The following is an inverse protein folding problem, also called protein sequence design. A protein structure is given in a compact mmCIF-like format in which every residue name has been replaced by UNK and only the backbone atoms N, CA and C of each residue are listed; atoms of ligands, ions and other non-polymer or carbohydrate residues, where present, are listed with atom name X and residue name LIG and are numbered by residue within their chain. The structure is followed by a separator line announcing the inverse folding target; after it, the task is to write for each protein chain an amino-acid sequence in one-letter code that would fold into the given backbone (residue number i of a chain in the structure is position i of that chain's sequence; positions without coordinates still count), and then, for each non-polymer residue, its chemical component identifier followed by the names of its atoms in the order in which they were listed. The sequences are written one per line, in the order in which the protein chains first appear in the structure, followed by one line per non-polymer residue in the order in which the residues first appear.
data_IF_504225048649
#
_entry.id   IF_504225048649
#
_cell.length_a   1.000
_cell.length_b   1.000
_cell.length_c   1.000
_cell.angle_alpha   90.00
_cell.angle_beta   90.00
_cell.angle_gamma   90.00
#
_symmetry.space_group_name_H-M   'P 1'
#
loop_
_entity.id
_entity.type
_entity.pdbx_description
1 polymer ?
#
# COMPACT_ATOMS: atom_id res chain seq x y z
N UNK A 1 -12.87 6.19 31.38
CA UNK A 1 -13.42 4.48 31.74
C UNK A 1 -12.11 4.15 30.81
N UNK A 2 -11.92 2.73 31.43
CA UNK A 2 -10.37 1.97 31.01
C UNK A 2 -10.79 1.59 29.05
N UNK A 3 -10.21 1.79 28.29
CA UNK A 3 -10.70 1.65 26.76
C UNK A 3 -10.22 -0.04 26.70
N UNK A 4 -11.74 -0.96 26.54
CA UNK A 4 -11.54 -2.33 25.95
C UNK A 4 -10.74 -2.08 24.79
N UNK A 5 -9.85 -3.33 24.39
CA UNK A 5 -9.66 -3.51 23.18
C UNK A 5 -11.05 -4.27 22.97
N UNK A 6 -11.33 -3.66 21.09
CA UNK A 6 -12.62 -4.28 20.68
C UNK A 6 -12.41 -5.57 20.37
N UNK A 7 -13.17 -6.09 20.04
CA UNK A 7 -13.85 -7.69 19.22
C UNK A 7 -12.99 -8.18 18.32
N UNK A 8 -12.89 -7.34 17.00
CA UNK A 8 -11.97 -7.34 15.79
C UNK A 8 -10.46 -7.43 16.36
N UNK A 9 -10.46 -6.47 16.96
CA UNK A 9 -9.07 -6.80 17.55
C UNK A 9 -8.42 -8.30 18.20
N UNK A 10 -9.08 -9.09 18.69
CA UNK A 10 -9.15 -10.21 19.41
C UNK A 10 -9.30 -10.67 18.18
N UNK A 11 -9.58 -10.90 17.22
CA UNK A 11 -10.16 -11.85 16.14
C UNK A 11 -8.89 -11.49 15.34
N UNK A 12 -8.22 -10.74 15.39
CA UNK A 12 -7.08 -9.98 14.43
C UNK A 12 -5.86 -10.68 14.60
N UNK A 13 -5.54 -10.44 16.33
CA UNK A 13 -4.45 -11.32 16.62
C UNK A 13 -4.80 -12.86 17.04
N UNK A 14 -6.03 -13.09 17.31
CA UNK A 14 -6.22 -14.92 16.89
C UNK A 14 -5.82 -14.99 15.58
N UNK A 15 -5.89 -14.72 14.20
CA UNK A 15 -5.82 -14.58 12.94
C UNK A 15 -4.25 -14.84 12.60
N UNK A 16 -3.52 -13.96 13.40
CA UNK A 16 -2.20 -13.42 13.19
C UNK A 16 -1.54 -14.83 13.85
N UNK A 17 -1.73 -15.43 15.19
CA UNK A 17 -1.26 -16.14 16.00
C UNK A 17 -1.13 -17.84 15.18
N UNK A 18 -2.35 -17.89 14.73
CA UNK A 18 -3.27 -18.81 14.21
C UNK A 18 -2.51 -19.33 12.37
N UNK A 19 -2.65 -18.00 11.67
CA UNK A 19 -2.15 -18.36 10.21
C UNK A 19 -0.49 -17.91 9.75
N UNK A 20 0.16 -16.92 10.93
CA UNK A 20 1.74 -16.98 10.73
C UNK A 20 2.33 -18.15 11.59
N UNK A 21 1.73 -18.99 12.58
CA UNK A 21 2.79 -20.13 13.14
C UNK A 21 2.22 -21.59 11.77
N UNK A 22 0.94 -21.48 11.24
CA UNK A 22 0.64 -22.35 10.13
C UNK A 22 1.02 -22.08 8.60
N UNK A 23 2.00 -20.58 8.54
CA UNK A 23 2.68 -20.27 7.38
C UNK A 23 4.16 -20.73 7.39
N UNK A 24 4.83 -20.98 8.59
CA UNK A 24 6.13 -21.26 9.02
C UNK A 24 6.23 -22.51 9.22
N UNK A 25 5.72 -22.85 9.85
CA UNK A 25 5.89 -24.48 10.30
C UNK A 25 5.48 -25.70 9.80
N UNK A 26 3.88 -25.45 8.62
CA UNK A 26 3.55 -26.04 7.90
C UNK A 26 4.45 -26.41 6.78
N UNK A 27 4.54 -27.57 5.75
CA UNK A 27 5.51 -27.65 4.88
C UNK A 27 4.57 -27.61 3.39
N UNK A 28 4.83 -27.76 2.30
CA UNK A 28 3.96 -27.48 1.05
C UNK A 28 3.73 -26.46 0.71
N UNK A 29 2.61 -25.97 0.01
CA UNK A 29 2.35 -24.46 -0.18
C UNK A 29 1.44 -23.76 0.55
N UNK A 30 1.69 -23.47 1.71
CA UNK A 30 0.37 -22.86 2.72
C UNK A 30 0.42 -21.52 2.75
N UNK A 31 1.56 -20.75 1.89
CA UNK A 31 0.94 -19.37 1.91
C UNK A 31 0.00 -18.55 0.64
N UNK A 32 -0.35 -19.83 0.01
CA UNK A 32 -1.36 -19.31 -1.10
C UNK A 32 -3.08 -19.32 -0.28
N UNK A 33 -3.12 -19.90 1.14
CA UNK A 33 -4.65 -20.11 1.48
C UNK A 33 -4.28 -19.15 3.22
N UNK A 34 -3.31 -19.49 3.96
CA UNK A 34 -2.53 -18.87 4.84
C UNK A 34 -2.64 -17.08 4.93
N UNK A 35 -2.21 -16.52 3.64
CA UNK A 35 -1.62 -15.19 3.43
C UNK A 35 -2.78 -14.16 3.92
N UNK A 36 -3.85 -14.14 3.24
CA UNK A 36 -5.24 -14.03 3.29
C UNK A 36 -5.29 -13.41 4.85
N UNK A 37 -5.97 -14.94 5.21
CA UNK A 37 -6.43 -14.55 6.62
C UNK A 37 -5.34 -13.87 7.52
N UNK A 38 -3.77 -14.27 7.72
CA UNK A 38 -2.61 -13.17 8.42
C UNK A 38 -2.62 -12.29 7.78
N UNK A 39 -3.03 -11.38 6.97
CA UNK A 39 -2.76 -10.10 6.48
C UNK A 39 -4.68 -9.52 6.81
N UNK A 40 -5.27 -9.98 7.14
CA UNK A 40 -6.95 -10.15 7.36
C UNK A 40 -6.62 -9.34 8.56
N UNK A 41 -6.19 -10.20 9.22
CA UNK A 41 -5.55 -10.14 10.62
C UNK A 41 -4.74 -9.12 11.66
N UNK A 42 -3.56 -8.88 10.39
CA UNK A 42 -3.13 -7.77 10.73
C UNK A 42 -3.70 -6.08 10.41
N UNK A 43 -5.06 -5.89 9.43
CA UNK A 43 -5.93 -5.27 9.11
C UNK A 43 -6.43 -4.58 10.23
N UNK A 44 -7.14 -5.98 10.86
CA UNK A 44 -7.96 -5.82 12.07
C UNK A 44 -7.46 -4.91 13.21
N UNK A 45 -5.93 -6.01 13.29
CA UNK A 45 -5.25 -5.13 14.99
C UNK A 45 -4.98 -3.85 14.85
N UNK A 46 -4.27 -3.61 13.77
CA UNK A 46 -4.14 -2.49 13.43
C UNK A 46 -5.15 -1.14 13.60
N UNK A 47 -6.30 -1.56 12.76
CA UNK A 47 -7.88 -1.01 13.02
C UNK A 47 -8.23 -0.80 14.32
N UNK A 48 -7.88 -2.15 15.50
CA UNK A 48 -8.45 -2.05 16.77
C UNK A 48 -7.44 -0.88 17.51
N UNK A 49 -6.31 -0.93 17.06
CA UNK A 49 -4.85 -0.11 17.59
C UNK A 49 -5.26 1.56 17.30
N UNK A 50 -5.73 1.88 16.46
CA UNK A 50 -6.08 3.25 15.71
C UNK A 50 -7.40 3.60 16.77
N UNK A 51 -8.83 2.63 16.69
CA UNK A 51 -9.61 2.68 17.59
C UNK A 51 -9.41 2.71 18.82
N UNK A 52 -8.41 2.26 19.88
CA UNK A 52 -8.37 2.33 21.05
C UNK A 52 -7.53 4.15 21.13
N UNK A 53 -7.07 4.27 20.23
CA UNK A 53 -6.00 5.62 20.39
C UNK A 53 -6.76 6.47 19.80
N UNK A 54 -7.99 6.82 19.18
CA UNK A 54 -8.58 7.58 18.12
C UNK A 54 -9.90 7.41 18.48
N UNK A 55 -10.56 6.43 19.30
CA UNK A 55 -12.15 6.38 19.45
C UNK A 55 -12.64 6.03 18.20
N UNK A 56 -12.35 5.98 16.91
CA UNK A 56 -12.57 6.08 15.64
C UNK A 56 -11.39 5.21 14.44
N UNK A 57 -12.02 4.60 13.35
CA UNK A 57 -10.78 3.83 13.01
C UNK A 57 -11.29 3.80 11.38
N UNK A 58 -10.72 3.31 10.64
CA UNK A 58 -11.59 3.13 8.88
C UNK A 58 -12.55 2.29 8.94
N UNK A 59 -12.82 1.04 10.01
CA UNK A 59 -13.84 0.00 10.33
C UNK A 59 -14.87 1.17 10.39
N UNK A 60 -14.60 1.42 12.25
CA UNK A 60 -15.88 1.86 12.77
C UNK A 60 -16.61 2.88 12.31
N UNK A 61 -15.55 3.75 11.34
CA UNK A 61 -16.27 4.76 10.08
C UNK A 61 -17.17 4.05 9.73
N UNK A 62 -16.53 3.27 8.72
CA UNK A 62 -17.37 2.84 7.66
C UNK A 62 -17.35 1.31 7.17
N UNK A 63 -18.01 0.34 7.63
CA UNK A 63 -17.56 -0.99 7.45
C UNK A 63 -17.64 -1.30 5.81
N UNK A 64 -18.80 -0.64 4.96
CA UNK A 64 -18.69 -0.59 3.97
C UNK A 64 -17.61 0.26 2.98
N UNK A 65 -16.94 1.28 3.51
CA UNK A 65 -15.88 2.14 2.47
C UNK A 65 -15.01 1.06 3.23
N UNK A 66 -14.44 0.53 4.40
CA UNK A 66 -13.74 -0.48 4.53
C UNK A 66 -13.52 -1.96 3.78
N UNK A 67 -14.39 -2.52 3.22
CA UNK A 67 -14.63 -3.71 2.62
C UNK A 67 -13.86 -2.80 0.56
N UNK A 68 -14.32 -1.40 0.72
CA UNK A 68 -13.83 -1.03 -0.26
C UNK A 68 -12.64 -0.83 -0.22
N UNK A 69 -11.74 -1.15 0.32
CA UNK A 69 -10.28 -1.10 0.34
C UNK A 69 -9.88 -2.19 -0.28
N UNK A 70 -10.29 -3.22 0.14
CA UNK A 70 -9.96 -4.51 -0.20
C UNK A 70 -10.11 -4.59 -1.79
N UNK A 71 -11.42 -4.53 -2.12
CA UNK A 71 -11.87 -4.16 -3.84
C UNK A 71 -10.94 -3.18 -4.39
N UNK A 72 -10.83 -2.23 -3.67
CA UNK A 72 -9.88 -1.37 -4.81
C UNK A 72 -8.30 -2.03 -4.38
N UNK A 73 -7.86 -2.57 -3.48
CA UNK A 73 -6.57 -2.96 -3.63
C UNK A 73 -6.09 -3.91 -4.76
N UNK A 74 -6.55 -4.95 -5.03
CA UNK A 74 -6.27 -5.99 -6.22
C UNK A 74 -6.64 -5.50 -7.63
N UNK A 75 -7.55 -5.18 -8.37
CA UNK A 75 -6.84 -4.35 -9.31
C UNK A 75 -5.75 -3.44 -9.33
N UNK A 76 -5.61 -2.08 -8.41
CA UNK A 76 -4.33 -1.33 -8.37
C UNK A 76 -3.10 -2.79 -8.29
N UNK A 77 -2.37 -3.26 -7.59
CA UNK A 77 -1.81 -4.36 -7.65
C UNK A 77 -1.48 -4.88 -9.13
N UNK A 78 -2.45 -5.35 -9.64
CA UNK A 78 -2.32 -6.05 -10.90
C UNK A 78 -1.87 -4.91 -12.18
N UNK A 79 -1.95 -3.47 -11.90
CA UNK A 79 -1.47 -3.03 -12.25
C UNK A 79 0.41 -2.81 -12.52
N UNK A 80 0.75 -3.13 -11.53
CA UNK A 80 2.53 -3.97 -11.22
C UNK A 80 2.46 -5.04 -11.67
N UNK A 81 1.83 -5.83 -11.87
CA UNK A 81 2.43 -7.54 -12.09
C UNK A 81 2.02 -7.06 -13.46
N UNK A 82 1.10 -6.28 -14.08
CA UNK A 82 1.33 -5.76 -15.85
C UNK A 82 2.17 -5.26 -15.39
N UNK A 83 3.34 -4.27 -14.96
CA UNK A 83 4.09 -3.29 -15.87
C UNK A 83 5.21 -4.10 -15.09
N UNK A 84 5.81 -5.89 -13.94
CA UNK A 84 5.92 -6.43 -14.18
C UNK A 84 6.36 -7.60 -14.84
N UNK A 85 5.64 -7.90 -15.91
CA UNK A 85 5.54 -8.73 -16.38
C UNK A 85 6.83 -8.05 -17.77
N UNK A 86 7.28 -6.84 -17.92
CA UNK A 86 8.22 -6.24 -18.66
C UNK A 86 9.68 -6.46 -18.02
N UNK A 87 9.32 -5.77 -16.62
CA UNK A 87 10.50 -5.38 -15.87
C UNK A 87 10.88 -6.97 -15.04
N UNK A 88 10.61 -7.77 -15.02
CA UNK A 88 10.69 -8.88 -14.29
C UNK A 88 11.56 -8.39 -13.24
N UNK A 89 11.11 -7.58 -12.30
CA UNK A 89 11.97 -7.13 -10.93
C UNK A 89 11.65 -8.41 -10.25
N UNK A 90 10.41 -9.06 -9.97
CA UNK A 90 9.90 -9.97 -9.34
C UNK A 90 9.51 -11.27 -9.59
N UNK A 91 9.38 -12.28 -8.98
CA UNK A 91 8.70 -13.45 -9.42
C UNK A 91 8.40 -14.70 -8.37
N UNK A 92 7.38 -15.64 -8.36
CA UNK A 92 6.67 -16.32 -7.40
C UNK A 92 7.03 -17.26 -7.62
N UNK A 93 8.11 -17.89 -6.71
CA UNK A 93 8.61 -19.27 -6.44
C UNK A 93 7.71 -20.17 -5.80
N UNK A 94 7.34 -21.41 -5.91
CA UNK A 94 5.85 -21.95 -6.07
C UNK A 94 4.74 -22.40 -6.68
N UNK A 95 4.99 -20.55 -7.71
CA UNK A 95 3.48 -20.59 -8.76
C UNK A 95 3.48 -21.78 -9.40
N UNK A 96 4.65 -22.40 -10.39
CA UNK A 96 4.48 -23.31 -10.93
C UNK A 96 3.92 -24.84 -10.67
N UNK A 97 3.43 -25.14 -9.44
CA UNK A 97 2.40 -25.61 -9.16
C UNK A 97 0.99 -25.51 -9.10
N UNK A 98 0.68 -24.03 -9.82
CA UNK A 98 -0.77 -24.03 -9.74
C UNK A 98 -0.91 -23.85 -11.19
N UNK A 99 -2.21 -24.23 -11.65
CA UNK A 99 -2.79 -23.56 -13.15
C UNK A 99 -2.57 -22.03 -12.96
N UNK A 100 -2.38 -21.07 -14.44
CA UNK A 100 -2.42 -19.53 -14.28
C UNK A 100 -3.18 -18.94 -13.60
N UNK A 101 -4.70 -20.01 -13.36
CA UNK A 101 -6.11 -19.77 -13.40
C UNK A 101 -6.29 -19.68 -12.16
N UNK A 102 -5.65 -20.62 -11.50
CA UNK A 102 -5.47 -20.78 -9.83
C UNK A 102 -4.98 -19.70 -9.35
N UNK A 103 -3.49 -19.90 -9.59
CA UNK A 103 -2.42 -19.07 -9.46
C UNK A 103 -3.28 -17.37 -9.31
N UNK A 104 -4.01 -16.87 -10.60
CA UNK A 104 -4.55 -16.14 -10.58
C UNK A 104 -5.27 -15.33 -9.51
N UNK A 105 -6.28 -16.39 -9.09
CA UNK A 105 -7.69 -16.71 -7.97
C UNK A 105 -6.47 -16.23 -6.71
N UNK A 106 -5.61 -16.92 -6.59
CA UNK A 106 -4.83 -16.64 -4.88
C UNK A 106 -4.30 -15.63 -5.14
N UNK A 107 -3.74 -15.27 -6.20
CA UNK A 107 -2.84 -13.93 -6.28
C UNK A 107 -3.84 -12.48 -6.11
N UNK A 108 -4.87 -12.73 -6.63
CA UNK A 108 -6.08 -11.88 -6.90
C UNK A 108 -6.72 -11.49 -4.91
N UNK A 109 -6.69 -12.54 -4.57
CA UNK A 109 -7.40 -12.51 -3.15
C UNK A 109 -6.46 -12.30 -2.25
N UNK A 110 -4.80 -12.42 -2.25
CA UNK A 110 -3.92 -11.84 -1.66
C UNK A 110 -3.80 -10.39 -1.72
N UNK A 111 -3.78 -10.16 -3.40
CA UNK A 111 -3.45 -8.59 -3.20
C UNK A 111 -4.75 -7.38 -2.63
N UNK A 112 -5.90 -8.02 -2.12
CA UNK A 112 -7.33 -7.33 -1.40
C UNK A 112 -6.43 -6.81 -0.34
N UNK A 113 -5.22 -6.93 0.19
CA UNK A 113 -4.83 -6.85 1.58
C UNK A 113 -4.32 -5.39 1.52
N UNK A 114 -3.14 -5.62 0.49
CA UNK A 114 -2.24 -4.27 0.33
C UNK A 114 -2.77 -2.93 0.68
N UNK A 115 -3.55 -2.09 0.12
CA UNK A 115 -4.36 -1.05 0.19
C UNK A 115 -4.87 -0.92 2.40
N UNK A 116 -5.56 -1.76 2.66
CA UNK A 116 -6.15 -1.59 4.15
C UNK A 116 -5.09 -1.64 4.37
N UNK A 117 -4.14 -2.79 4.75
CA UNK A 117 -3.03 -2.40 5.19
C UNK A 117 -2.41 -1.05 5.11
N UNK A 118 -1.80 -1.05 4.12
CA UNK A 118 -1.50 0.77 4.48
C UNK A 118 -1.87 1.90 4.70
N UNK A 119 -2.76 2.01 4.63
CA UNK A 119 -3.79 2.89 5.19
C UNK A 119 -4.47 2.89 6.13
N UNK A 120 -4.65 1.91 6.94
CA UNK A 120 -4.74 0.99 8.40
C UNK A 120 -3.42 1.85 9.11
N UNK A 121 -2.10 1.57 8.59
CA UNK A 121 -0.68 1.56 9.41
C UNK A 121 -0.70 3.16 9.43
N UNK A 122 -0.93 3.62 8.66
CA UNK A 122 -0.76 5.61 8.17
C UNK A 122 -1.69 5.76 9.49
N UNK A 123 -2.93 5.39 9.49
CA UNK A 123 -3.82 5.56 10.09
C UNK A 123 -2.91 5.70 12.10
N UNK A 124 -2.56 4.94 12.17
CA UNK A 124 -1.95 4.18 13.64
C UNK A 124 -0.76 5.05 13.18
N UNK A 125 -0.39 5.44 12.43
CA UNK A 125 0.93 6.70 12.76
C UNK A 125 0.56 8.07 12.98
N UNK A 126 -0.62 8.43 12.25
CA UNK A 126 -1.20 9.31 12.45
C UNK A 126 -1.77 9.97 13.93
N UNK A 127 -2.04 8.83 14.49
CA UNK A 127 -2.38 9.23 15.82
C UNK A 127 -1.26 9.71 16.86
N UNK A 128 -0.08 9.41 16.32
CA UNK A 128 1.53 9.53 16.99
C UNK A 128 1.81 10.85 16.52
N UNK A 129 1.47 11.45 15.37
CA UNK A 129 2.42 12.66 14.22
C UNK A 129 1.24 13.65 14.43
N UNK A 130 0.52 14.22 15.53
CA UNK A 130 -0.58 15.17 15.51
C UNK A 130 -0.04 16.53 15.46
N UNK A 131 1.46 16.58 14.93
CA UNK A 131 2.08 17.99 14.97
C UNK A 131 2.48 18.05 13.17
N UNK A 132 1.66 19.53 12.75
CA UNK A 132 2.58 19.52 11.14
C UNK A 132 4.03 19.23 11.18
N UNK A 133 4.19 18.47 9.71
CA UNK A 133 5.39 18.37 9.16
C UNK A 133 5.80 19.39 8.23
N UNK A 134 6.71 20.18 8.33
CA UNK A 134 7.16 21.29 7.54
C UNK A 134 7.98 20.72 6.35
N UNK A 135 7.48 20.89 5.01
CA UNK A 135 8.29 20.91 3.92
C UNK A 135 8.15 21.71 2.86
N UNK A 136 8.53 21.34 1.17
CA UNK A 136 8.84 22.31 0.81
C UNK A 136 7.18 22.66 0.06
N UNK A 137 6.68 23.66 -0.51
CA UNK A 137 5.89 24.16 -0.90
C UNK A 137 5.33 23.71 -2.62
N UNK A 138 4.17 22.64 -2.38
CA UNK A 138 4.27 22.53 -4.11
C UNK A 138 2.54 22.99 -4.20
N UNK A 139 2.63 23.92 -5.21
CA UNK A 139 1.31 23.92 -5.56
C UNK A 139 0.59 23.66 -6.78
N UNK A 140 -0.49 23.35 -7.07
CA UNK A 140 -0.93 22.80 -7.82
C UNK A 140 -1.80 23.79 -9.40
N UNK A 141 -0.45 24.48 -9.86
CA UNK A 141 -0.69 25.56 -10.79
C UNK A 141 -0.55 24.70 -11.72
N UNK A 142 -1.10 25.18 -13.06
CA UNK A 142 -1.27 24.30 -14.53
C UNK A 142 0.32 24.20 -15.14
N UNK A 143 1.31 24.92 -15.40
CA UNK A 143 2.79 24.07 -14.90
C UNK A 143 3.45 23.01 -14.23
N UNK A 144 2.82 23.15 -12.62
CA UNK A 144 3.59 21.90 -11.68
C UNK A 144 2.51 20.42 -12.16
N UNK A 145 1.19 20.66 -12.60
CA UNK A 145 0.02 19.68 -12.99
C UNK A 145 0.35 19.23 -14.38
N UNK A 146 1.12 19.96 -15.07
CA UNK A 146 1.16 19.05 -16.43
C UNK A 146 2.63 18.54 -16.61
N UNK A 147 3.73 19.50 -15.91
CA UNK A 147 5.02 18.81 -15.59
C UNK A 147 5.21 17.47 -14.82
N UNK A 148 3.95 17.60 -14.03
CA UNK A 148 4.09 16.09 -13.45
C UNK A 148 3.72 14.92 -14.02
N UNK A 149 2.45 15.70 -14.46
CA UNK A 149 1.90 14.25 -15.56
C UNK A 149 2.18 14.29 -16.84
N UNK A 150 3.65 14.53 -17.74
CA UNK A 150 3.90 14.56 -18.53
C UNK A 150 5.45 13.59 -17.98
N UNK A 151 6.47 14.04 -16.92
CA UNK A 151 7.21 13.41 -15.94
C UNK A 151 6.92 12.20 -16.08
N UNK A 152 5.55 11.75 -15.62
CA UNK A 152 4.97 10.36 -15.29
C UNK A 152 4.91 9.42 -16.61
N UNK A 153 4.66 10.12 -17.71
CA UNK A 153 4.48 9.21 -18.70
C UNK A 153 6.03 8.94 -19.76
N UNK A 154 6.67 10.37 -18.90
CA UNK A 154 8.46 10.37 -19.83
C UNK A 154 9.08 8.74 -18.86
N UNK A 155 8.72 8.85 -17.57
CA UNK A 155 8.87 7.59 -16.76
C UNK A 155 8.39 6.02 -17.21
N UNK A 156 7.24 6.01 -17.85
CA UNK A 156 6.25 4.53 -17.96
C UNK A 156 7.46 4.50 -19.73
N UNK A 157 7.28 5.64 -20.51
CA UNK A 157 7.97 5.63 -21.08
C UNK A 157 9.68 4.80 -21.52
N UNK A 158 10.37 5.35 -20.89
CA UNK A 158 11.36 5.21 -20.26
C UNK A 158 11.87 3.69 -19.82
N UNK A 159 11.01 3.44 -18.61
CA UNK A 159 11.18 2.17 -18.20
C UNK A 159 10.41 0.89 -18.80
N UNK A 160 9.85 1.35 -19.83
CA UNK A 160 9.22 0.60 -21.12
C UNK A 160 10.80 0.21 -21.89
N UNK A 161 11.37 0.84 -22.19
CA UNK A 161 12.11 1.08 -23.13
C UNK A 161 13.69 0.59 -22.55
N UNK A 162 13.98 0.76 -21.73
CA UNK A 162 14.71 0.77 -20.66
C UNK A 162 14.88 -0.11 -18.79
N UNK A 163 14.28 -1.11 -18.90
CA UNK A 163 13.65 -1.51 -17.91
C UNK A 163 14.65 -1.81 -17.23
N UNK A 164 15.94 -2.83 -17.03
CA UNK A 164 16.78 -2.47 -16.53
C UNK A 164 17.79 -1.38 -15.72
N UNK A 165 17.22 -0.39 -16.49
CA UNK A 165 18.02 0.82 -15.58
C UNK A 165 16.72 1.73 -15.16
N UNK A 166 15.68 1.88 -15.77
CA UNK A 166 14.66 2.60 -14.88
C UNK A 166 13.56 1.72 -14.23
N UNK A 167 13.43 0.64 -14.38
CA UNK A 167 12.76 -0.11 -13.19
C UNK A 167 12.55 0.65 -11.89
N UNK A 168 13.50 1.66 -10.77
CA UNK A 168 12.41 1.91 -9.87
C UNK A 168 11.41 3.04 -10.29
N UNK A 169 10.94 3.50 -11.56
CA UNK A 169 10.21 4.35 -12.32
C UNK A 169 8.82 3.69 -12.01
N UNK A 170 8.49 2.38 -11.90
CA UNK A 170 7.60 1.41 -11.23
C UNK A 170 6.47 2.36 -10.07
N UNK A 171 7.45 2.09 -9.36
CA UNK A 171 6.90 2.61 -7.84
C UNK A 171 6.95 4.62 -7.76
N UNK A 172 6.92 5.18 -8.93
CA UNK A 172 6.68 6.34 -8.49
C UNK A 172 5.39 7.00 -9.59
N UNK A 173 5.84 6.78 -10.93
CA UNK A 173 5.70 7.15 -12.13
C UNK A 173 3.42 7.00 -11.98
N UNK A 174 3.39 6.30 -11.90
CA UNK A 174 1.58 6.24 -11.66
C UNK A 174 1.41 7.44 -10.43
N UNK A 175 2.12 7.47 -9.41
CA UNK A 175 1.72 9.05 -8.74
C UNK A 175 1.40 10.27 -9.85
N UNK A 176 2.89 10.55 -10.46
CA UNK A 176 2.93 11.55 -11.17
C UNK A 176 1.52 11.80 -11.96
N UNK A 177 1.39 10.63 -12.56
CA UNK A 177 0.23 10.92 -13.89
C UNK A 177 -1.23 10.97 -13.20
N UNK A 178 -1.51 10.32 -11.88
CA UNK A 178 -2.67 9.88 -11.38
C UNK A 178 -3.10 11.53 -10.37
N UNK A 179 -1.76 11.63 -9.77
CA UNK A 179 -2.35 13.19 -8.50
C UNK A 179 -2.76 14.19 -9.69
N UNK A 180 -1.85 14.85 -10.23
CA UNK A 180 -2.62 15.63 -11.78
C UNK A 180 -4.40 15.54 -12.12
N UNK A 181 -3.96 14.22 -12.71
CA UNK A 181 -5.70 13.89 -13.15
C UNK A 181 -6.55 14.10 -11.46
N UNK A 182 -6.34 13.84 -10.51
CA UNK A 182 -7.17 13.88 -9.54
C UNK A 182 -7.10 15.47 -8.87
N UNK A 183 -6.55 16.13 -9.20
CA UNK A 183 -6.76 17.80 -9.08
C UNK A 183 -7.09 18.31 -9.97
N UNK A 184 -7.36 17.66 -11.47
CA UNK A 184 -8.47 18.34 -12.42
C UNK A 184 -9.58 17.53 -12.37
N UNK A 185 -9.76 16.65 -12.18
CA UNK A 185 -11.24 16.23 -11.90
C UNK A 185 -11.39 16.45 -10.29
N UNK A 186 -11.16 17.25 -9.78
CA UNK A 186 -11.45 18.07 -8.19
C UNK A 186 -11.67 17.02 -7.16
N UNK A 187 -11.30 16.03 -7.24
CA UNK A 187 -10.99 14.67 -6.33
C UNK A 187 -9.43 15.33 -5.55
N UNK A 188 -9.64 14.51 -4.20
CA UNK A 188 -8.64 13.99 -2.73
C UNK A 188 -7.10 14.33 -3.75
N UNK A 189 -6.57 14.78 -3.06
CA UNK A 189 -4.97 15.12 -4.04
C UNK A 189 -4.16 15.07 -2.40
N UNK A 190 -2.77 14.99 -2.34
CA UNK A 190 -2.16 15.74 -1.61
C UNK A 190 -1.39 16.63 -1.37
N UNK A 191 -1.75 17.48 -2.64
CA UNK A 191 -1.71 18.84 -2.97
C UNK A 191 -2.64 19.62 -2.09
N UNK A 192 -3.72 19.11 -1.23
CA UNK A 192 -4.87 19.87 -0.38
C UNK A 192 -3.78 20.08 0.75
N UNK A 193 -2.20 19.62 1.27
CA UNK A 193 -1.68 19.80 2.50
C UNK A 193 -0.06 20.50 1.80
N UNK A 194 0.53 19.87 0.70
CA UNK A 194 1.35 20.37 0.26
C UNK A 194 1.81 21.54 -0.21
N UNK A 195 0.29 22.58 -0.62
CA UNK A 195 0.49 23.74 -0.95
C UNK A 195 0.39 24.64 -0.06
N UNK A 196 0.11 24.17 1.46
CA UNK A 196 0.57 24.97 2.27
C UNK A 196 2.00 24.38 3.32
N UNK A 197 2.59 23.54 2.53
CA UNK A 197 3.72 23.25 3.49
C UNK A 197 3.40 22.11 4.51
N UNK A 198 2.67 21.87 4.90
CA UNK A 198 2.24 20.58 5.45
C UNK A 198 2.38 18.76 4.73
N UNK A 199 3.33 18.42 5.09
CA UNK A 199 3.96 17.41 4.56
C UNK A 199 3.39 16.18 5.50
N UNK A 200 2.42 16.34 6.84
CA UNK A 200 1.86 15.39 7.70
C UNK A 200 1.58 13.87 6.69
N UNK A 201 0.76 14.61 6.00
CA UNK A 201 0.03 13.07 5.33
C UNK A 201 0.56 12.27 4.57
N UNK A 202 1.81 12.80 3.97
CA UNK A 202 3.07 12.03 3.27
C UNK A 202 4.16 11.25 4.28
N UNK A 203 4.15 11.96 5.05
CA UNK A 203 5.00 11.46 5.83
C UNK A 203 4.62 10.12 6.85
N UNK A 204 3.33 10.68 6.91
CA UNK A 204 2.39 9.08 7.61
C UNK A 204 1.94 8.30 6.52
N UNK A 205 1.77 8.44 5.46
CA UNK A 205 1.90 7.37 4.44
C UNK A 205 3.05 6.98 4.17
N UNK A 206 4.05 7.19 4.33
CA UNK A 206 5.84 5.95 4.07
C UNK A 206 5.90 5.50 5.42
N UNK A 207 5.78 6.62 6.88
CA UNK A 207 6.19 5.23 7.95
C UNK A 207 4.98 4.49 7.75
N UNK A 208 3.77 4.46 7.72
CA UNK A 208 2.49 3.67 7.32
C UNK A 208 2.82 2.21 6.30
N UNK A 209 3.51 2.57 5.30
CA UNK A 209 4.14 1.51 4.31
C UNK A 209 5.16 0.88 4.77
N UNK A 210 6.02 1.73 4.76
CA UNK A 210 7.52 1.46 5.42
C UNK A 210 7.06 -0.16 6.73
N UNK A 211 6.10 0.56 7.81
CA UNK A 211 5.50 -0.59 8.89
C UNK A 211 4.88 -1.64 8.35
N UNK A 212 4.09 -1.60 7.08
CA UNK A 212 3.67 -2.92 6.59
C UNK A 212 4.57 -3.58 5.41
N UNK A 213 5.52 -2.64 4.89
CA UNK A 213 6.05 -3.35 4.19
C UNK A 213 7.48 -4.82 4.93
N UNK A 214 8.02 -4.16 6.20
CA UNK A 214 8.47 -4.33 6.90
C UNK A 214 7.83 -6.20 7.41
N UNK A 215 6.42 -6.30 7.49
CA UNK A 215 5.69 -7.22 8.01
C UNK A 215 5.37 -8.13 6.25
N UNK A 216 5.24 -7.21 5.54
CA UNK A 216 5.38 -8.22 3.93
C UNK A 216 6.60 -8.93 3.88
N UNK A 217 8.01 -8.23 4.15
CA UNK A 217 8.89 -9.19 4.01
C UNK A 217 9.03 -9.97 4.86
N UNK A 218 8.85 -9.55 6.04
CA UNK A 218 9.50 -10.53 7.29
C UNK A 218 8.12 -11.68 7.34
N UNK A 219 6.95 -11.89 6.93
CA UNK A 219 5.97 -13.11 6.70
C UNK A 219 6.36 -13.85 5.12
N UNK A 220 6.75 -12.90 4.00
CA UNK A 220 7.32 -13.51 3.22
C UNK A 220 8.81 -14.39 2.88
N UNK A 221 9.32 -14.21 4.08
CA UNK A 221 10.95 -14.80 4.25
C UNK A 221 10.48 -16.11 4.82
N UNK A 222 9.75 -16.76 5.45
CA UNK A 222 9.73 -18.47 5.51
C UNK A 222 8.01 -19.09 4.96
N UNK A 223 8.13 -18.20 3.95
CA UNK A 223 6.41 -18.66 2.96
C UNK A 223 6.91 -19.25 1.95
N UNK A 224 6.08 -20.24 1.15
CA UNK A 224 6.33 -20.51 0.12
C UNK A 224 4.39 -20.93 -0.17
N UNK A 225 4.14 -21.07 -1.50
CA UNK A 225 4.81 -20.41 -2.35
C UNK A 225 5.47 -18.65 -1.55
N UNK A 226 6.35 -17.98 -2.33
CA UNK A 226 7.02 -16.38 -1.58
C UNK A 226 7.26 -15.52 -2.99
N UNK A 227 6.98 -14.39 -2.68
CA UNK A 227 8.35 -13.91 -4.01
C UNK A 227 9.56 -13.11 -3.57
N UNK A 228 10.48 -13.65 -4.63
CA UNK A 228 11.66 -13.09 -4.63
C UNK A 228 11.97 -12.08 -5.45
N UNK A 229 12.76 -10.91 -5.09
CA UNK A 229 13.06 -9.71 -5.84
C UNK A 229 14.30 -10.03 -6.57
N UNK A 230 14.41 -8.95 -8.23
CA UNK A 230 15.28 -9.48 -9.15
C UNK A 230 15.64 -7.62 -9.58
N UNK A 231 16.52 -7.18 -8.35
CA UNK A 231 17.48 -5.98 -8.49
C UNK A 231 18.29 -5.83 -9.59
N UNK A 232 18.20 -5.35 -10.92
CA UNK A 232 19.57 -5.50 -11.93
C UNK A 232 20.90 -4.87 -10.72
N UNK A 233 20.82 -3.91 -10.18
CA UNK A 233 21.79 -3.15 -9.66
C UNK A 233 21.61 -2.97 -8.10
N UNK A 234 22.12 -3.56 -7.16
CA UNK A 234 21.50 -2.91 -5.35
C UNK A 234 20.76 -4.32 -4.74
N UNK A 235 21.11 -5.53 -4.98
CA UNK A 235 21.10 -6.58 -4.55
C UNK A 235 22.36 -6.73 -3.28
N UNK A 236 22.19 -6.06 -2.14
CA UNK A 236 22.67 -6.79 -1.60
C UNK A 236 22.40 -6.00 -0.22
N UNK A 237 22.80 -6.06 0.98
CA UNK A 237 22.22 -6.06 2.66
C UNK A 237 20.69 -6.45 2.61
N UNK A 238 20.11 -7.71 2.36
CA UNK A 238 18.74 -7.82 2.98
C UNK A 238 18.58 -8.06 4.28
N UNK A 239 17.39 -7.07 4.10
CA UNK A 239 16.72 -7.23 5.55
C UNK A 239 15.10 -8.30 5.44
N UNK A 240 15.47 -9.55 5.53
CA UNK A 240 14.46 -10.62 4.76
C UNK A 240 14.41 -10.90 2.79
N UNK A 241 13.86 -10.73 2.59
CA UNK A 241 14.00 -11.13 1.07
C UNK A 241 14.28 -10.11 0.35
N UNK A 242 14.03 -8.70 0.76
CA UNK A 242 14.61 -7.23 0.35
C UNK A 242 15.39 -6.93 0.29
N UNK A 243 16.59 -6.29 -0.47
CA UNK A 243 17.43 -5.30 -0.23
C UNK A 243 17.34 -4.16 0.40
N UNK A 244 18.08 -3.59 1.02
CA UNK A 244 17.22 -2.24 2.15
C UNK A 244 17.31 -1.33 1.07
N UNK A 245 18.39 -1.22 0.08
CA UNK A 245 17.72 -0.04 -1.40
C UNK A 245 16.30 -0.40 -1.52
N UNK A 246 15.62 -1.82 -1.76
CA UNK A 246 14.41 -1.71 -1.95
C UNK A 246 13.26 -1.30 -1.14
N UNK A 247 13.76 -1.16 -0.12
CA UNK A 247 12.64 -0.29 1.36
C UNK A 247 11.99 0.94 0.50
N UNK A 248 13.59 1.72 0.01
CA UNK A 248 13.05 3.02 -0.63
C UNK A 248 12.00 3.23 -1.86
N UNK A 249 11.74 2.51 -2.28
CA UNK A 249 10.63 1.86 -3.17
C UNK A 249 9.16 2.15 -2.51
N UNK A 250 8.87 1.14 -1.27
CA UNK A 250 7.62 1.75 -0.40
C UNK A 250 7.53 2.77 -0.46
N UNK A 251 8.56 3.84 -0.12
CA UNK A 251 8.34 5.52 0.22
C UNK A 251 7.05 6.15 -0.96
N UNK A 252 7.36 6.08 -2.28
CA UNK A 252 6.55 6.84 -3.57
C UNK A 252 5.37 5.66 -3.92
N UNK A 253 5.44 4.56 -3.54
CA UNK A 253 4.46 3.46 -3.43
C UNK A 253 3.38 3.78 -2.51
N UNK A 254 3.25 4.41 -1.65
CA UNK A 254 2.35 4.53 -0.94
C UNK A 254 1.70 5.73 -1.36
N UNK A 255 2.12 6.92 -1.63
CA UNK A 255 1.54 8.11 -2.95
C UNK A 255 0.82 7.60 -4.07
N UNK A 256 1.36 6.77 -4.81
CA UNK A 256 0.46 5.78 -5.79
C UNK A 256 -0.76 5.35 -5.50
N UNK A 257 -0.11 4.49 -4.32
CA UNK A 257 -1.54 3.37 -3.77
C UNK A 257 -2.70 5.05 -3.37
N UNK A 258 -2.11 5.76 -2.73
CA UNK A 258 -2.99 7.29 -2.56
C UNK A 258 -4.21 8.01 -3.39
N UNK A 259 -3.19 8.27 -4.50
CA UNK A 259 -3.93 8.71 -5.74
C UNK A 259 -4.86 7.96 -6.94
N UNK A 260 -4.04 6.20 -6.64
CA UNK A 260 -5.41 5.90 -7.46
C UNK A 260 -6.81 5.07 -6.49
N UNK A 261 -6.18 5.14 -5.09
CA UNK A 261 -7.82 5.09 -4.49
C UNK A 261 -8.68 5.79 -4.41
N UNK A 262 -8.09 7.43 -4.65
CA UNK A 262 -8.82 8.67 -4.61
C UNK A 262 -9.46 8.86 -6.11
N UNK A 263 -8.58 8.71 -7.04
CA UNK A 263 -9.48 8.01 -8.54
C UNK A 263 -10.59 6.99 -8.41
N UNK A 264 -9.83 5.67 -7.84
CA UNK A 264 -11.33 4.86 -7.93
C UNK A 264 -12.36 5.24 -7.07
N UNK A 265 -12.35 5.73 -5.85
CA UNK A 265 -13.17 6.49 -4.69
C UNK A 265 -13.99 7.74 -6.02
N UNK A 266 -13.11 7.92 -6.45
CA UNK A 266 -13.85 9.55 -7.39
C UNK A 266 -14.80 8.86 -8.41
N UNK A 267 -15.03 7.34 -9.01
CA UNK A 267 -15.55 7.34 -10.13
C UNK A 267 -17.28 6.72 -9.22
N UNK A 268 -17.04 5.92 -7.77
CA UNK A 268 -18.07 6.08 -7.23
C UNK A 268 -18.80 7.15 -6.49
N UNK A 269 -18.60 8.56 -6.73
CA UNK A 269 -19.39 9.34 -6.41
C UNK A 269 -18.40 10.04 -5.17
N UNK A 270 -17.57 8.94 -4.30
CA UNK A 270 -16.56 9.81 -3.18
C UNK A 270 -15.27 11.09 -3.57
N UNK A 271 -15.59 11.50 -4.80
CA UNK A 271 -15.03 12.93 -5.24
C UNK A 271 -13.37 13.55 -4.24
N UNK A 272 -14.30 13.73 -3.01
CA UNK A 272 -13.69 14.39 -1.74
C UNK A 272 -13.82 13.56 -0.38
N UNK A 273 -13.98 12.30 -0.71
CA UNK A 273 -14.21 11.80 0.13
C UNK A 273 -12.92 11.81 1.06
N UNK A 274 -12.87 12.15 3.00
CA UNK A 274 -11.86 11.93 3.70
C UNK A 274 -11.84 10.88 4.31
N UNK A 275 -12.25 9.47 3.88
CA UNK A 275 -12.42 8.43 4.73
C UNK A 275 -11.02 7.68 4.86
N UNK A 276 -9.73 8.10 3.80
CA UNK A 276 -8.28 7.79 4.27
C UNK A 276 -7.83 9.22 4.27
N UNK A 277 -6.99 9.11 5.44
CA UNK A 277 -6.13 10.33 6.29
C UNK A 277 -7.20 11.67 6.59
N UNK A 278 -7.50 11.93 7.32
CA UNK A 278 -8.68 12.70 7.94
C UNK A 278 -7.86 14.30 7.95
N UNK A 279 -8.54 15.13 7.55
CA UNK A 279 -7.77 16.71 7.76
C UNK A 279 -8.15 17.44 8.67
N UNK A 280 -8.94 17.24 9.58
CA UNK A 280 -8.97 17.23 11.09
C UNK A 280 -8.75 16.61 12.10
N UNK A 281 -7.56 16.87 12.47
CA UNK A 281 -7.46 16.33 14.18
C UNK A 281 -8.14 17.26 15.74
N UNK A 282 -9.30 16.12 15.37
CA UNK A 282 -9.95 16.46 17.07
C UNK A 282 -9.31 15.91 17.53
#
# INVERSE_FOLDING_TARGET
MKRRFPLHGWIGLLLIAAFWTLNWVLPGLRTQWAFFPLWLGYALTVDALVFLRTDTSLLTRSWKKYLGLFLASSPVWWLFELANRRLQNWTYVGAEAFSPFLFGVWATLNFTTVIPAVFGSAELVRSYLRKPVKGPIIRPTKSVTIGFFLAGWMMLAAMAAWPKIFFPFVWISLYFIMEPVNIWLGRRSLVEWTKDGDWRPVVTLWLGVLLTAFFWEMWNFLSYPKWVYHVPWGDWLHVFEMPLLGYGGYLPFALELFALYHFLAGLFGGKKTEYVIETSGG
#
